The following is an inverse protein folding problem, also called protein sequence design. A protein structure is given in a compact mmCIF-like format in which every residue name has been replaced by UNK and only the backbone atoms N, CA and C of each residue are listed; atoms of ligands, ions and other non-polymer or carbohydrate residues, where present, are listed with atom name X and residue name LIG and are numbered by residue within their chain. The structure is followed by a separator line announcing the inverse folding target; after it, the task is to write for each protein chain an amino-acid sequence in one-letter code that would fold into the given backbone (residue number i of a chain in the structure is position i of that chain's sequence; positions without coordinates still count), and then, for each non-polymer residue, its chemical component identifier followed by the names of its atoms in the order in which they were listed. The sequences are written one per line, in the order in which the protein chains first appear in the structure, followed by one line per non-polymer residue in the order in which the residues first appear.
data_IF_076082868046
#
_entry.id   IF_076082868046
#
_cell.length_a   1.000
_cell.length_b   1.000
_cell.length_c   1.000
_cell.angle_alpha   90.00
_cell.angle_beta   90.00
_cell.angle_gamma   90.00
#
_symmetry.space_group_name_H-M   'P 1'
#
loop_
_entity.id
_entity.type
_entity.pdbx_description
1 polymer ?
#
# COMPACT_ATOMS: atom_id res chain seq x y z
N UNK A 1 -13.15 -31.59 8.56
CA UNK A 1 -11.72 -32.91 9.08
C UNK A 1 -11.71 -34.04 8.40
N UNK A 2 -11.08 -33.78 7.32
CA UNK A 2 -10.72 -35.81 6.19
C UNK A 2 -9.40 -36.10 7.15
N UNK A 3 -9.45 -36.90 7.77
CA UNK A 3 -7.77 -37.95 7.73
C UNK A 3 -7.34 -37.81 6.37
N UNK A 4 -6.06 -38.04 6.11
CA UNK A 4 -5.50 -38.58 5.66
C UNK A 4 -5.43 -40.37 5.27
N UNK A 5 -5.88 -40.46 4.22
CA UNK A 5 -5.86 -42.23 4.66
C UNK A 5 -4.82 -42.55 5.06
N UNK A 6 -4.20 -43.40 6.01
CA UNK A 6 -2.94 -44.22 6.66
C UNK A 6 -1.41 -44.52 5.74
N UNK A 7 -2.30 -44.97 4.19
CA UNK A 7 -1.70 -45.37 2.76
C UNK A 7 -1.31 -44.01 2.11
N UNK A 8 -1.37 -43.11 2.39
CA UNK A 8 -0.74 -42.02 1.57
C UNK A 8 0.71 -40.77 2.78
N UNK A 9 1.47 -41.71 2.96
CA UNK A 9 2.79 -41.00 4.00
C UNK A 9 3.07 -40.26 2.94
N UNK A 10 2.73 -38.66 3.29
CA UNK A 10 3.46 -37.17 3.08
C UNK A 10 4.57 -37.27 3.47
N UNK A 11 5.65 -36.82 3.37
CA UNK A 11 7.04 -36.81 4.31
C UNK A 11 6.73 -35.44 5.06
N UNK A 12 6.45 -34.19 4.19
CA UNK A 12 6.89 -33.45 4.16
C UNK A 12 5.63 -32.47 3.25
N UNK A 13 4.84 -31.30 4.06
CA UNK A 13 4.11 -30.23 2.98
C UNK A 13 4.57 -28.72 3.57
N UNK A 14 4.72 -28.00 2.61
CA UNK A 14 4.83 -26.65 3.22
C UNK A 14 3.59 -25.73 2.34
N UNK A 15 2.83 -25.24 2.77
CA UNK A 15 1.62 -24.10 1.74
C UNK A 15 2.06 -22.91 2.24
N UNK A 16 1.79 -22.48 1.07
CA UNK A 16 2.08 -20.90 0.81
C UNK A 16 0.82 -20.31 -0.27
N UNK A 17 -0.24 -19.74 0.72
CA UNK A 17 -1.56 -19.21 0.25
C UNK A 17 -2.19 -20.24 -0.85
N UNK A 18 -1.42 -20.35 -2.07
CA UNK A 18 -1.73 -21.36 -3.12
C UNK A 18 -1.27 -21.80 -3.99
N UNK A 19 0.17 -22.07 -2.91
CA UNK A 19 1.17 -22.81 -3.72
C UNK A 19 1.86 -23.88 -2.66
N UNK A 20 1.71 -25.00 -2.69
CA UNK A 20 2.31 -26.15 -1.79
C UNK A 20 3.11 -26.65 -2.82
N UNK A 21 4.54 -26.97 -1.77
CA UNK A 21 5.44 -27.98 -1.54
C UNK A 21 5.56 -29.21 -1.16
N UNK A 22 5.31 -30.20 -1.84
CA UNK A 22 4.92 -31.53 -0.85
C UNK A 22 6.49 -32.90 -1.39
N UNK A 23 6.79 -33.74 -0.72
CA UNK A 23 7.85 -34.49 -0.58
C UNK A 23 6.76 -35.61 -0.65
N UNK A 24 7.05 -36.86 -1.63
CA UNK A 24 5.82 -37.94 -1.35
C UNK A 24 6.84 -38.93 -2.32
N UNK A 25 6.80 -40.13 -2.14
CA UNK A 25 7.02 -41.04 -3.24
C UNK A 25 6.78 -41.19 -4.56
N UNK A 26 7.67 -41.15 -5.05
CA UNK A 26 7.04 -40.92 -6.72
C UNK A 26 5.99 -41.66 -7.04
N UNK A 27 5.57 -43.00 -6.63
CA UNK A 27 4.45 -43.97 -7.44
C UNK A 27 2.89 -43.48 -6.73
N UNK A 28 3.18 -42.89 -5.10
CA UNK A 28 2.02 -41.83 -4.81
C UNK A 28 1.65 -40.55 -5.24
N UNK A 29 2.92 -39.93 -6.19
CA UNK A 29 2.38 -38.43 -6.61
C UNK A 29 1.48 -38.51 -7.35
N UNK A 30 0.56 -38.94 -8.38
CA UNK A 30 -0.66 -38.83 -9.46
C UNK A 30 -1.76 -38.94 -8.14
N UNK A 31 -1.89 -40.22 -7.67
CA UNK A 31 -2.90 -40.53 -6.54
C UNK A 31 -3.53 -39.45 -5.75
N UNK A 32 -2.04 -38.61 -5.06
CA UNK A 32 -2.17 -37.71 -3.92
C UNK A 32 -2.64 -36.55 -5.05
N UNK A 33 -2.31 -36.40 -6.61
CA UNK A 33 -2.62 -35.11 -7.32
C UNK A 33 -4.15 -35.51 -7.44
N UNK A 34 -4.90 -36.60 -7.86
CA UNK A 34 -5.93 -37.31 -8.17
C UNK A 34 -7.07 -36.21 -7.06
N UNK A 35 -6.86 -36.72 -5.67
CA UNK A 35 -7.17 -36.81 -4.60
C UNK A 35 -7.60 -35.88 -4.24
N UNK A 36 -6.17 -34.66 -4.41
CA UNK A 36 -6.61 -33.02 -3.99
C UNK A 36 -7.75 -32.30 -5.15
N UNK A 37 -7.36 -32.81 -6.41
CA UNK A 37 -8.48 -32.58 -7.74
C UNK A 37 -9.91 -32.71 -7.28
N UNK A 38 -10.45 -33.87 -6.15
CA UNK A 38 -11.08 -34.71 -5.95
C UNK A 38 -11.64 -34.16 -4.48
N UNK A 39 -11.36 -33.15 -3.76
CA UNK A 39 -11.75 -32.41 -2.88
C UNK A 39 -13.09 -31.11 -3.08
N UNK A 40 -13.18 -30.64 -3.84
CA UNK A 40 -13.94 -29.74 -4.44
C UNK A 40 -13.48 -29.58 -5.68
N UNK A 41 -14.75 -29.88 -6.66
CA UNK A 41 -15.06 -29.57 -8.15
C UNK A 41 -14.83 -28.47 -8.69
N UNK A 42 -15.38 -26.96 -7.89
CA UNK A 42 -14.40 -25.47 -8.74
C UNK A 42 -12.99 -25.51 -8.48
N UNK A 43 -12.47 -25.94 -7.38
CA UNK A 43 -10.87 -25.87 -6.92
C UNK A 43 -10.23 -26.81 -7.92
N UNK A 44 -9.56 -26.52 -8.48
CA UNK A 44 -8.35 -27.36 -9.50
C UNK A 44 -6.80 -27.26 -9.12
N UNK A 45 -6.42 -27.71 -9.53
CA UNK A 45 -4.95 -28.16 -9.14
C UNK A 45 -4.00 -28.37 -10.18
N UNK A 46 -2.79 -27.98 -10.27
CA UNK A 46 -1.40 -27.94 -11.35
C UNK A 46 -1.00 -28.84 -11.02
N UNK A 47 0.29 -29.35 -11.16
CA UNK A 47 1.20 -29.46 -10.27
C UNK A 47 2.65 -29.98 -11.61
N UNK A 48 3.37 -29.50 -10.92
CA UNK A 48 5.04 -29.50 -11.49
C UNK A 48 5.86 -30.78 -10.53
N UNK A 49 5.97 -31.43 -11.16
CA UNK A 49 7.23 -32.02 -10.93
C UNK A 49 8.89 -32.03 -11.08
N UNK A 50 9.96 -32.83 -10.30
CA UNK A 50 11.13 -32.24 -9.82
C UNK A 50 11.57 -32.57 -11.56
N UNK A 51 12.22 -32.06 -12.07
CA UNK A 51 13.01 -32.53 -13.17
C UNK A 51 14.12 -33.64 -13.01
N UNK A 52 14.42 -34.39 -14.20
CA UNK A 52 15.40 -35.37 -14.15
C UNK A 52 16.12 -35.35 -13.50
N UNK A 53 17.07 -33.78 -13.60
CA UNK A 53 18.16 -33.47 -12.46
C UNK A 53 18.11 -33.25 -11.07
N UNK A 54 17.19 -33.48 -10.62
CA UNK A 54 16.68 -33.45 -8.93
C UNK A 54 16.33 -31.84 -8.95
N UNK A 55 15.94 -30.75 -10.09
CA UNK A 55 15.25 -29.85 -9.90
C UNK A 55 13.63 -29.28 -9.80
N UNK A 56 13.64 -28.21 -9.34
CA UNK A 56 11.95 -27.60 -8.84
C UNK A 56 11.93 -26.49 -8.47
N UNK A 57 11.09 -25.47 -9.38
CA UNK A 57 11.32 -23.97 -9.23
C UNK A 57 10.22 -24.34 -8.18
N UNK A 58 10.38 -23.45 -6.56
CA UNK A 58 9.17 -23.01 -5.92
C UNK A 58 9.23 -21.68 -5.50
N UNK A 59 7.81 -20.55 -5.59
CA UNK A 59 7.84 -19.09 -5.53
C UNK A 59 9.66 -18.58 -5.88
N UNK A 60 10.26 -18.04 -5.17
CA UNK A 60 11.40 -17.13 -5.34
C UNK A 60 12.88 -18.22 -5.52
N UNK A 61 12.84 -19.55 -5.19
CA UNK A 61 13.74 -20.19 -5.40
C UNK A 61 13.56 -21.15 -6.73
N UNK A 62 15.03 -21.70 -6.82
CA UNK A 62 15.12 -23.07 -7.54
C UNK A 62 15.68 -24.00 -6.15
N UNK A 63 14.67 -25.37 -6.06
CA UNK A 63 15.29 -26.44 -5.35
C UNK A 63 16.41 -27.15 -6.26
N UNK A 64 16.90 -27.78 -5.88
CA UNK A 64 17.89 -29.05 -5.95
C UNK A 64 18.32 -29.65 -4.99
N UNK A 65 17.81 -30.84 -5.38
CA UNK A 65 18.22 -32.35 -4.79
C UNK A 65 19.47 -33.04 -5.38
N UNK A 66 20.37 -33.57 -4.34
CA UNK A 66 21.48 -34.48 -4.11
C UNK A 66 21.77 -34.58 -3.50
N UNK A 67 21.67 -36.27 -3.48
CA UNK A 67 22.57 -36.88 -1.74
C UNK A 67 21.80 -37.17 -0.68
N UNK A 68 19.95 -36.70 -1.35
CA UNK A 68 19.40 -36.65 0.01
C UNK A 68 19.27 -35.18 0.54
N UNK A 69 20.21 -34.34 0.27
CA UNK A 69 19.98 -33.08 0.51
C UNK A 69 19.24 -32.37 -0.18
N UNK A 70 18.35 -30.77 -0.19
CA UNK A 70 17.64 -30.12 -0.63
C UNK A 70 18.92 -28.64 -0.31
N UNK A 71 19.01 -28.38 -1.75
CA UNK A 71 20.17 -26.68 -2.01
C UNK A 71 19.04 -25.81 -2.65
N UNK A 72 19.34 -24.44 -2.17
CA UNK A 72 18.27 -23.74 -2.73
C UNK A 72 19.22 -22.62 -3.33
N UNK A 73 19.09 -22.05 -4.66
CA UNK A 73 19.02 -21.08 -5.46
C UNK A 73 18.12 -20.00 -5.72
N UNK A 74 18.42 -18.66 -6.05
CA UNK A 74 17.46 -17.85 -6.71
C UNK A 74 16.72 -18.04 -7.95
N UNK A 75 15.48 -18.36 -8.10
CA UNK A 75 14.90 -18.49 -9.32
C UNK A 75 14.50 -17.36 -9.92
N UNK A 76 14.57 -17.48 -10.89
CA UNK A 76 13.75 -16.00 -11.98
C UNK A 76 12.93 -16.56 -13.10
N UNK A 77 11.30 -16.24 -12.86
CA UNK A 77 10.82 -17.03 -14.18
C UNK A 77 11.25 -16.42 -15.75
N UNK A 78 11.37 -16.87 -16.75
CA UNK A 78 11.88 -16.41 -18.12
C UNK A 78 11.18 -15.41 -18.45
N UNK A 79 9.81 -14.64 -17.43
CA UNK A 79 9.29 -13.40 -18.03
C UNK A 79 9.83 -12.13 -17.02
N UNK A 80 10.58 -12.72 -15.95
CA UNK A 80 11.45 -11.79 -15.30
C UNK A 80 12.18 -11.11 -16.35
N UNK A 81 11.65 -9.20 -16.80
CA UNK A 81 12.80 -8.65 -17.28
C UNK A 81 13.47 -7.95 -16.74
N UNK A 82 13.82 -8.41 -15.06
CA UNK A 82 15.10 -7.98 -14.47
C UNK A 82 14.63 -6.28 -14.01
N UNK A 83 13.83 -5.51 -14.69
CA UNK A 83 14.27 -4.72 -14.19
C UNK A 83 14.05 -3.95 -13.05
N UNK A 84 14.66 -2.97 -12.55
CA UNK A 84 14.66 -2.28 -10.80
C UNK A 84 14.26 -0.93 -11.34
N UNK A 85 13.90 -0.69 -9.98
CA UNK A 85 13.69 0.88 -10.13
C UNK A 85 15.21 1.83 -10.62
N UNK A 86 15.31 2.81 -11.82
CA UNK A 86 16.04 3.33 -12.27
C UNK A 86 16.49 4.60 -11.35
N UNK A 87 18.52 4.61 -11.20
CA UNK A 87 18.52 5.41 -10.15
C UNK A 87 18.44 6.69 -10.18
N UNK A 88 18.11 7.33 -11.86
CA UNK A 88 17.57 8.68 -11.86
C UNK A 88 16.21 8.95 -11.51
N UNK A 89 15.66 8.17 -11.12
CA UNK A 89 14.18 8.29 -11.48
C UNK A 89 14.04 9.83 -9.91
N UNK A 90 13.23 10.53 -9.64
CA UNK A 90 12.88 11.18 -8.63
C UNK A 90 12.46 10.71 -6.69
N UNK A 91 13.04 9.59 -6.69
CA UNK A 91 12.50 8.99 -5.20
C UNK A 91 13.86 9.30 -4.57
N UNK A 92 13.14 9.28 -2.92
CA UNK A 92 14.32 9.47 -1.79
C UNK A 92 15.44 8.77 -2.09
N UNK A 93 16.30 8.48 -1.38
CA UNK A 93 18.14 8.07 -1.55
C UNK A 93 17.21 6.74 -0.73
N UNK A 94 16.40 6.70 0.52
CA UNK A 94 15.98 5.87 1.33
C UNK A 94 15.60 4.42 0.33
N UNK A 95 14.89 5.21 -0.62
CA UNK A 95 13.85 4.51 -1.47
C UNK A 95 14.82 3.28 -2.19
N UNK A 96 16.01 3.62 -2.96
CA UNK A 96 17.06 2.83 -3.40
C UNK A 96 18.12 2.12 -2.42
N UNK A 97 18.64 2.67 -1.61
CA UNK A 97 19.22 2.25 -0.50
C UNK A 97 18.11 0.68 0.36
N UNK A 98 17.26 0.80 0.04
CA UNK A 98 15.92 -0.59 0.64
C UNK A 98 15.94 -1.30 -0.20
N UNK A 99 16.04 -0.89 -1.94
CA UNK A 99 15.92 -1.49 -3.20
C UNK A 99 17.45 -2.57 -2.88
N UNK A 100 18.48 -2.10 -2.80
CA UNK A 100 19.41 -3.07 -2.77
C UNK A 100 19.49 -3.57 -1.58
N UNK A 101 19.68 -3.29 -0.36
CA UNK A 101 19.50 -4.21 0.84
C UNK A 101 18.16 -5.60 0.72
N UNK A 102 17.01 -5.03 0.14
CA UNK A 102 16.03 -5.74 0.17
C UNK A 102 16.47 -7.07 -0.61
N UNK A 103 17.48 -7.14 -2.54
CA UNK A 103 18.03 -7.81 -2.90
C UNK A 103 18.91 -8.41 -2.49
N UNK A 104 20.07 -7.93 -1.78
CA UNK A 104 20.93 -8.69 -0.98
C UNK A 104 20.81 -9.70 -0.08
N UNK A 105 19.23 -9.59 0.99
CA UNK A 105 18.80 -9.92 1.78
C UNK A 105 18.24 -10.88 1.20
N UNK A 106 17.49 -11.02 0.32
CA UNK A 106 17.02 -11.92 -0.77
C UNK A 106 18.28 -12.96 -0.97
N UNK A 107 19.36 -13.02 -1.34
CA UNK A 107 20.36 -13.56 -1.72
C UNK A 107 20.58 -14.30 -0.55
N UNK A 108 20.96 -13.35 0.88
CA UNK A 108 21.28 -14.25 1.75
C UNK A 108 20.62 -15.26 2.59
N UNK A 109 18.72 -15.05 2.02
CA UNK A 109 17.61 -15.78 2.84
C UNK A 109 17.86 -16.80 1.87
N UNK A 110 17.76 -17.20 0.66
CA UNK A 110 17.79 -17.84 -0.48
C UNK A 110 18.53 -19.23 -1.25
N UNK A 111 19.78 -18.42 -0.72
CA UNK A 111 20.53 -19.10 -1.58
C UNK A 111 21.40 -20.17 0.23
N UNK A 112 21.23 -21.37 0.10
CA UNK A 112 21.73 -22.35 0.76
C UNK A 112 23.68 -22.63 1.36
N UNK A 113 24.30 -22.30 -0.52
CA UNK A 113 25.63 -22.39 -0.37
C UNK A 113 26.36 -21.15 -0.58
N UNK A 114 27.67 -21.16 0.12
CA UNK A 114 28.09 -20.02 -0.45
C UNK A 114 28.79 -19.74 -1.61
N UNK A 115 28.92 -20.59 -2.34
CA UNK A 115 29.44 -20.04 -3.91
C UNK A 115 28.56 -19.99 -4.47
N UNK A 116 27.26 -20.33 -4.28
CA UNK A 116 25.93 -19.57 -5.26
C UNK A 116 25.35 -18.45 -4.76
N UNK A 117 26.17 -18.29 -3.55
CA UNK A 117 25.18 -17.17 -2.82
C UNK A 117 26.35 -15.84 -3.43
N UNK A 118 27.75 -16.30 -3.54
CA UNK A 118 28.42 -15.20 -3.89
C UNK A 118 28.20 -14.87 -5.26
N UNK A 119 27.77 -15.89 -6.10
CA UNK A 119 27.23 -16.10 -7.22
C UNK A 119 25.77 -14.97 -8.01
N UNK A 120 25.10 -15.31 -7.03
CA UNK A 120 24.07 -14.49 -6.75
C UNK A 120 24.21 -12.76 -6.73
N UNK A 121 24.92 -12.73 -5.54
CA UNK A 121 25.08 -11.57 -5.01
C UNK A 121 25.87 -10.44 -6.66
N UNK A 122 27.05 -11.01 -7.48
CA UNK A 122 27.45 -10.46 -8.37
C UNK A 122 26.84 -9.93 -9.56
N UNK A 123 25.54 -11.00 -9.75
CA UNK A 123 24.03 -11.08 -10.49
C UNK A 123 23.74 -9.28 -9.99
N UNK A 124 23.52 -9.41 -8.93
CA UNK A 124 22.20 -8.29 -8.20
C UNK A 124 22.86 -7.13 -8.23
N UNK A 125 24.42 -7.17 -7.87
CA UNK A 125 25.37 -6.33 -8.26
C UNK A 125 25.20 -5.30 -9.64
N UNK A 126 25.74 -6.41 -10.84
CA UNK A 126 25.38 -6.43 -12.17
C UNK A 126 24.10 -5.59 -12.52
N UNK A 127 23.25 -5.75 -12.18
CA UNK A 127 21.74 -5.53 -12.27
C UNK A 127 21.34 -3.93 -11.63
N UNK A 128 21.94 -3.68 -10.38
CA UNK A 128 21.63 -2.41 -9.81
C UNK A 128 22.78 -1.48 -10.85
N UNK A 129 24.11 -1.89 -11.07
CA UNK A 129 24.54 -0.90 -11.73
C UNK A 129 23.99 -0.55 -13.40
N UNK A 130 23.30 -1.55 -13.99
CA UNK A 130 22.82 -1.32 -15.47
C UNK A 130 21.49 -0.49 -14.84
N UNK A 131 21.15 -0.13 -13.96
CA UNK A 131 20.04 0.38 -13.57
C UNK A 131 20.37 1.57 -12.91
N UNK A 132 22.26 1.88 -13.45
CA UNK A 132 22.35 3.25 -12.53
C UNK A 132 22.92 3.71 -11.22
N UNK A 133 22.66 2.36 -10.11
CA UNK A 133 23.04 2.61 -9.13
C UNK A 133 24.63 2.96 -8.52
N UNK A 134 24.69 3.97 -8.25
CA UNK A 134 26.72 4.26 -7.76
C UNK A 134 27.16 2.91 -6.80
N UNK A 135 28.19 2.31 -7.33
CA UNK A 135 28.52 0.92 -6.88
C UNK A 135 29.22 1.21 -5.33
N UNK A 136 29.43 2.76 -5.05
CA UNK A 136 29.67 2.99 -3.50
C UNK A 136 28.18 2.54 -2.78
N UNK A 137 27.08 2.95 -2.93
CA UNK A 137 25.87 2.87 -2.61
C UNK A 137 25.48 1.05 -2.53
N UNK A 138 26.18 0.64 -3.57
CA UNK A 138 25.68 -1.00 -3.41
C UNK A 138 26.57 -1.65 -2.34
N UNK A 139 27.93 -0.74 -2.39
CA UNK A 139 28.91 -1.94 -1.54
C UNK A 139 28.71 -1.23 -1.00
N UNK A 140 28.09 -0.12 0.33
CA UNK A 140 28.11 0.10 1.28
C UNK A 140 26.34 -0.66 1.91
N UNK A 141 25.42 -0.67 0.81
CA UNK A 141 24.63 -1.61 1.82
C UNK A 141 24.16 -3.13 2.07
N UNK A 142 25.51 -4.05 1.20
CA UNK A 142 25.94 -4.95 0.93
C UNK A 142 26.38 -5.54 2.36
N UNK A 143 27.53 -4.68 2.82
CA UNK A 143 28.38 -4.54 4.06
C UNK A 143 26.75 -4.64 5.05
N UNK A 144 26.31 -3.51 5.49
CA UNK A 144 25.26 -3.43 6.18
C UNK A 144 24.25 -4.47 6.05
N UNK A 145 23.77 -5.37 5.08
CA UNK A 145 23.29 -7.15 5.30
C UNK A 145 23.88 -7.82 5.74
N UNK A 146 25.67 -7.98 5.80
CA UNK A 146 26.45 -8.84 6.74
C UNK A 146 26.33 -8.01 7.86
N UNK A 147 26.56 -7.43 8.02
CA UNK A 147 26.76 -6.80 9.26
C UNK A 147 25.95 -5.48 9.75
N UNK A 148 24.40 -6.36 10.77
CA UNK A 148 23.69 -5.17 10.77
C UNK A 148 24.41 -4.30 11.97
N UNK A 149 24.49 -2.96 11.73
CA UNK A 149 24.33 -2.25 12.52
C UNK A 149 23.41 -1.49 13.71
N UNK A 150 23.44 -1.23 14.82
CA UNK A 150 22.23 -1.40 16.17
C UNK A 150 21.76 0.30 15.21
N UNK A 151 20.60 0.67 15.14
CA UNK A 151 20.28 1.66 14.76
C UNK A 151 20.14 2.53 16.14
N UNK A 152 20.24 3.87 16.19
CA UNK A 152 20.22 4.21 17.55
C UNK A 152 18.67 4.81 17.61
N UNK A 153 18.33 4.73 18.74
CA UNK A 153 16.53 4.48 19.02
C UNK A 153 16.39 6.03 19.51
N UNK A 154 15.89 7.03 18.39
CA UNK A 154 15.93 8.31 18.34
C UNK A 154 14.41 8.68 18.59
N UNK A 155 14.39 8.95 19.98
CA UNK A 155 12.59 9.69 20.21
C UNK A 155 12.39 11.46 19.00
N UNK A 156 10.90 10.85 18.93
CA UNK A 156 10.98 12.20 17.89
C UNK A 156 9.52 12.51 18.68
N UNK A 157 9.69 13.73 18.49
CA UNK A 157 8.20 14.82 18.96
C UNK A 157 7.32 14.94 18.05
N UNK A 158 7.25 14.54 17.16
CA UNK A 158 6.11 14.65 15.89
C UNK A 158 6.25 13.80 14.53
N UNK A 159 5.58 13.63 13.42
CA UNK A 159 5.99 13.41 12.36
C UNK A 159 5.30 14.05 11.17
N UNK A 160 6.16 15.12 10.48
CA UNK A 160 6.09 15.70 9.49
C UNK A 160 5.74 14.55 7.87
N UNK A 161 4.32 15.18 7.47
CA UNK A 161 4.25 14.11 6.29
C UNK A 161 4.00 15.16 4.94
N UNK A 162 5.55 15.07 4.09
CA UNK A 162 5.92 16.32 3.11
C UNK A 162 6.14 15.58 1.63
N UNK A 163 5.49 16.00 0.15
CA UNK A 163 6.18 15.30 -1.38
C UNK A 163 6.86 15.46 -0.80
N UNK A 164 7.90 14.59 -1.67
CA UNK A 164 9.17 14.63 -2.37
C UNK A 164 9.47 15.28 -3.68
N UNK A 165 10.51 15.92 -3.28
CA UNK A 165 10.92 16.91 -4.38
C UNK A 165 11.83 16.33 -4.38
N UNK A 166 13.22 16.27 -4.98
CA UNK A 166 14.80 15.70 -5.10
C UNK A 166 15.75 17.41 -5.22
N UNK A 167 16.12 17.65 -4.09
CA UNK A 167 16.93 18.90 -3.45
C UNK A 167 16.67 19.41 -2.28
N UNK A 168 15.16 19.68 -3.09
CA UNK A 168 14.49 20.42 -1.65
C UNK A 168 13.89 19.78 -0.51
N UNK A 169 13.23 19.01 -0.44
CA UNK A 169 12.89 17.58 0.41
C UNK A 169 14.18 17.29 1.39
N UNK A 170 15.14 17.00 0.81
CA UNK A 170 15.97 16.54 1.95
C UNK A 170 17.15 17.86 2.76
N UNK A 171 16.81 18.69 2.16
CA UNK A 171 17.22 20.20 3.11
C UNK A 171 16.15 20.55 3.71
N UNK A 172 14.49 20.65 3.79
CA UNK A 172 13.71 20.47 4.37
C UNK A 172 13.43 19.15 5.71
N UNK A 173 13.77 17.88 5.31
CA UNK A 173 14.26 17.03 6.60
C UNK A 173 15.17 17.17 7.28
N UNK A 174 16.63 17.82 6.82
CA UNK A 174 17.97 18.08 7.84
C UNK A 174 16.98 18.98 8.98
N UNK A 175 16.65 20.21 8.63
CA UNK A 175 16.16 20.98 9.01
C UNK A 175 15.20 20.76 10.39
N UNK A 176 13.97 19.69 10.03
CA UNK A 176 12.74 19.20 10.52
C UNK A 176 13.46 18.29 11.64
N UNK A 177 14.51 17.57 11.05
CA UNK A 177 14.99 16.54 12.23
C UNK A 177 15.81 17.12 13.07
N UNK A 178 16.62 18.78 13.16
CA UNK A 178 17.02 18.92 14.53
C UNK A 178 16.04 19.59 15.22
N UNK A 179 14.43 20.08 14.88
CA UNK A 179 13.88 20.05 15.51
C UNK A 179 13.22 18.50 16.03
N UNK A 180 14.07 17.53 16.31
CA UNK A 180 13.45 15.96 16.28
C UNK A 180 11.87 15.81 16.03
N UNK A 181 11.68 16.54 14.52
CA UNK A 181 10.38 15.99 13.60
C UNK A 181 10.71 14.75 12.92
N UNK A 182 10.06 13.88 12.96
CA UNK A 182 10.23 12.90 11.91
C UNK A 182 9.48 13.14 10.43
N UNK A 183 10.53 13.08 9.12
CA UNK A 183 10.22 13.27 8.03
C UNK A 183 9.69 11.79 7.51
N UNK A 184 8.40 12.28 7.11
CA UNK A 184 7.94 10.92 6.00
C UNK A 184 7.78 11.75 4.86
N UNK A 185 8.05 10.95 3.59
CA UNK A 185 7.68 11.28 2.22
C UNK A 185 6.52 10.27 1.87
N UNK A 186 5.51 11.38 0.97
CA UNK A 186 4.05 10.51 0.36
C UNK A 186 4.62 10.83 -0.96
N UNK A 187 4.48 10.23 -1.95
CA UNK A 187 3.75 9.79 -3.26
C UNK A 187 2.58 11.01 -3.86
N UNK A 188 3.04 12.02 -4.20
CA UNK A 188 1.66 12.80 -4.63
C UNK A 188 0.77 11.91 -5.89
N UNK A 189 0.13 12.27 -6.32
CA UNK A 189 -0.32 11.78 -7.81
C UNK A 189 0.33 11.04 -8.67
N UNK A 190 -0.21 9.52 -8.58
CA UNK A 190 0.71 8.79 -9.32
C UNK A 190 0.43 8.89 -11.37
N UNK A 191 1.04 8.47 -12.31
CA UNK A 191 0.19 8.46 -13.35
C UNK A 191 -0.71 7.08 -13.24
N UNK A 192 -0.65 6.24 -12.54
CA UNK A 192 -1.81 4.96 -12.15
C UNK A 192 -3.02 5.60 -11.49
N UNK A 193 -2.94 6.43 -10.68
CA UNK A 193 -3.80 7.34 -9.96
C UNK A 193 -4.63 7.91 -10.66
N UNK A 194 -3.80 8.46 -12.01
CA UNK A 194 -5.03 9.40 -12.73
C UNK A 194 -5.14 8.74 -13.76
N UNK A 195 -5.13 7.69 -14.80
CA UNK A 195 -4.93 7.31 -15.40
C UNK A 195 -5.82 5.15 -15.75
N UNK A 196 -5.66 5.24 -14.40
CA UNK A 196 -6.40 3.90 -13.83
C UNK A 196 -6.95 4.39 -12.64
N UNK A 197 -8.94 4.49 -12.97
CA UNK A 197 -10.05 5.13 -12.25
C UNK A 197 -10.70 3.58 -12.27
N UNK A 198 -10.06 2.54 -11.58
CA UNK A 198 -11.01 1.39 -11.48
C UNK A 198 -12.79 1.47 -10.56
N UNK A 199 -12.83 2.65 -10.10
CA UNK A 199 -14.29 2.74 -9.21
C UNK A 199 -14.65 4.31 -9.86
N UNK A 200 -15.55 4.21 -9.96
CA UNK A 200 -16.84 5.36 -10.63
C UNK A 200 -16.82 6.41 -9.50
N UNK A 201 -16.54 7.46 -10.17
CA UNK A 201 -16.78 8.91 -8.98
C UNK A 201 -17.97 8.86 -8.87
N UNK A 202 -18.26 8.91 -7.44
CA UNK A 202 -19.19 9.60 -6.51
C UNK A 202 -19.86 11.04 -7.00
N UNK A 203 -20.59 11.18 -7.67
CA UNK A 203 -21.35 12.78 -8.08
C UNK A 203 -21.10 13.05 -6.79
N UNK A 204 -20.72 14.48 -6.91
CA UNK A 204 -20.84 15.56 -5.85
C UNK A 204 -21.37 15.72 -4.52
N UNK A 205 -22.81 15.93 -5.41
CA UNK A 205 -23.51 15.42 -3.77
C UNK A 205 -23.19 14.70 -2.57
N UNK A 206 -22.51 13.39 -3.19
CA UNK A 206 -22.46 12.21 -2.05
C UNK A 206 -20.69 12.26 -1.61
N UNK A 207 -20.25 13.25 -2.02
CA UNK A 207 -19.01 13.85 -1.53
C UNK A 207 -18.71 13.37 -0.06
N UNK A 208 -18.05 13.13 0.56
CA UNK A 208 -17.41 13.00 1.93
C UNK A 208 -16.15 13.39 2.16
N UNK A 209 -15.96 14.30 3.77
CA UNK A 209 -14.48 14.44 4.06
C UNK A 209 -14.23 15.31 3.32
N UNK A 210 -14.80 16.47 3.03
CA UNK A 210 -14.45 18.00 1.97
C UNK A 210 -14.69 19.19 3.17
N UNK A 211 -14.03 20.07 2.20
CA UNK A 211 -13.99 21.69 1.92
C UNK A 211 -15.27 22.22 1.31
N UNK A 212 -16.01 22.73 1.15
CA UNK A 212 -17.28 23.10 -0.05
C UNK A 212 -17.07 24.31 0.00
N UNK A 213 -17.93 25.07 -1.01
CA UNK A 213 -18.18 26.55 -1.15
C UNK A 213 -19.57 26.69 -1.52
N UNK A 214 -20.29 27.66 -1.06
CA UNK A 214 -21.65 28.31 -1.50
C UNK A 214 -21.58 29.59 -1.82
N UNK A 215 -21.72 29.67 -2.75
CA UNK A 215 -22.16 31.43 -2.72
C UNK A 215 -23.62 32.31 -2.68
N UNK A 216 -23.01 33.83 -2.74
CA UNK A 216 -24.37 34.49 -2.71
C UNK A 216 -24.37 34.72 -3.89
N UNK A 217 -25.98 35.01 -4.25
CA UNK A 217 -26.16 35.59 -5.67
C UNK A 217 -26.01 36.88 -5.57
N UNK A 218 -26.45 37.68 -4.63
CA UNK A 218 -26.69 39.26 -4.96
C UNK A 218 -25.62 39.67 -4.16
N UNK A 219 -24.50 39.03 -3.49
CA UNK A 219 -22.98 39.94 -3.57
C UNK A 219 -21.71 38.62 -3.36
N UNK A 220 -20.54 39.53 -3.30
CA UNK A 220 -19.03 38.48 -3.77
C UNK A 220 -18.90 37.72 -2.38
N UNK A 221 -19.54 37.61 -1.25
CA UNK A 221 -19.54 36.90 -0.25
C UNK A 221 -19.53 35.21 -0.79
N UNK A 222 -18.62 34.79 -0.03
CA UNK A 222 -19.06 32.95 -0.26
C UNK A 222 -18.80 32.44 1.45
N UNK A 223 -19.47 31.46 1.62
CA UNK A 223 -19.72 30.54 2.48
C UNK A 223 -18.37 29.19 2.43
N UNK A 224 -17.71 28.98 3.43
CA UNK A 224 -17.01 28.15 3.13
C UNK A 224 -17.19 27.78 4.26
N UNK A 225 -17.22 25.81 3.97
CA UNK A 225 -17.65 24.59 5.45
C UNK A 225 -17.08 23.48 5.05
N UNK A 226 -16.49 23.02 5.87
CA UNK A 226 -16.36 21.68 6.38
C UNK A 226 -17.21 20.58 6.70
N UNK A 227 -17.10 19.03 5.98
CA UNK A 227 -18.30 18.51 5.99
C UNK A 227 -17.59 16.82 6.47
N UNK A 228 -17.54 15.78 7.25
CA UNK A 228 -16.99 14.72 7.70
C UNK A 228 -18.05 13.79 6.60
N UNK A 229 -19.44 14.06 6.80
CA UNK A 229 -20.59 13.35 6.20
C UNK A 229 -21.01 13.53 5.06
N UNK A 230 -22.21 12.84 4.35
CA UNK A 230 -21.92 13.78 2.65
C UNK A 230 -22.86 15.01 2.71
N UNK A 231 -22.27 15.48 1.51
CA UNK A 231 -22.03 16.45 1.06
C UNK A 231 -23.98 17.17 1.47
N UNK A 232 -24.72 16.20 0.09
CA UNK A 232 -26.24 16.58 0.20
C UNK A 232 -26.99 16.73 1.74
N UNK A 233 -25.99 16.16 2.81
CA UNK A 233 -26.71 16.05 3.97
C UNK A 233 -26.25 17.43 4.98
N UNK A 234 -25.63 17.85 4.59
CA UNK A 234 -24.67 19.54 5.09
C UNK A 234 -25.61 20.49 4.32
N UNK A 235 -25.86 20.02 3.33
CA UNK A 235 -26.56 21.11 2.23
C UNK A 235 -28.18 21.26 2.86
N UNK A 236 -28.62 20.16 3.35
CA UNK A 236 -29.81 20.11 3.31
C UNK A 236 -30.10 20.64 4.68
N UNK A 237 -29.07 20.46 5.56
CA UNK A 237 -28.91 21.28 6.89
C UNK A 237 -29.08 22.86 6.84
N UNK A 238 -28.37 23.43 5.99
CA UNK A 238 -28.36 24.67 5.79
C UNK A 238 -29.53 25.15 5.32
N UNK A 239 -30.23 24.53 4.28
CA UNK A 239 -31.61 24.58 3.62
C UNK A 239 -32.76 24.50 4.84
N UNK A 240 -32.50 23.83 5.91
CA UNK A 240 -33.65 24.08 6.93
C UNK A 240 -33.18 25.58 7.69
N UNK A 241 -32.19 25.26 8.51
CA UNK A 241 -31.91 26.54 8.78
C UNK A 241 -32.45 27.98 8.33
N UNK A 242 -31.81 27.94 6.87
CA UNK A 242 -32.41 29.74 6.30
C UNK A 242 -34.08 29.61 6.21
N UNK A 243 -34.59 28.72 5.89
CA UNK A 243 -35.78 28.13 5.71
C UNK A 243 -37.05 28.35 6.95
N UNK A 244 -36.30 28.90 8.04
CA UNK A 244 -36.76 29.05 9.64
C UNK A 244 -36.71 30.43 9.87
N UNK A 245 -37.88 31.14 9.81
CA UNK A 245 -37.99 32.40 10.22
C UNK A 245 -38.37 32.62 11.98
N UNK A 246 -37.08 33.09 12.34
CA UNK A 246 -37.64 33.51 13.62
C UNK A 246 -38.59 33.79 14.25
N UNK A 247 -39.06 33.32 15.51
CA UNK A 247 -40.52 33.88 16.34
C UNK A 247 -40.47 35.06 17.12
N UNK A 248 -39.20 35.04 17.60
CA UNK A 248 -38.56 36.11 18.55
C UNK A 248 -37.13 36.10 18.40
N UNK A 249 -37.31 37.37 18.99
CA UNK A 249 -35.60 38.20 19.37
C UNK A 249 -34.52 36.53 19.80
N UNK A 250 -34.89 35.61 20.56
CA UNK A 250 -33.87 35.19 20.95
C UNK A 250 -33.80 34.30 20.25
N UNK A 251 -34.54 33.69 19.36
CA UNK A 251 -34.21 32.67 18.53
C UNK A 251 -33.66 33.22 17.26
N UNK A 252 -33.79 34.75 17.02
CA UNK A 252 -33.64 35.48 15.54
C UNK A 252 -31.91 35.28 16.40
N UNK A 253 -31.52 35.36 17.24
CA UNK A 253 -29.78 35.36 17.91
C UNK A 253 -28.87 33.89 17.97
N UNK A 254 -30.34 33.05 18.17
CA UNK A 254 -29.71 31.30 18.47
C UNK A 254 -29.29 31.12 16.67
N UNK A 255 -30.59 31.83 15.41
CA UNK A 255 -30.18 30.89 14.36
C UNK A 255 -29.09 31.83 14.01
N UNK A 256 -28.88 33.03 13.86
CA UNK A 256 -27.35 34.33 13.77
C UNK A 256 -26.08 33.14 14.45
N UNK A 257 -26.89 32.83 15.58
CA UNK A 257 -25.05 31.96 16.01
C UNK A 257 -24.92 30.87 15.74
N UNK A 258 -25.87 29.98 15.00
CA UNK A 258 -25.66 28.55 14.49
C UNK A 258 -25.16 28.66 13.35
N UNK A 259 -25.89 29.31 12.43
CA UNK A 259 -25.49 29.61 11.31
C UNK A 259 -24.70 30.89 10.48
N UNK A 260 -24.20 30.98 10.33
CA UNK A 260 -23.49 32.23 9.33
C UNK A 260 -24.01 32.80 7.90
N UNK A 261 -24.47 31.78 7.43
CA UNK A 261 -25.46 31.71 6.09
C UNK A 261 -26.54 32.52 6.78
N UNK A 262 -27.45 31.50 7.89
CA UNK A 262 -28.76 31.80 7.91
C UNK A 262 -28.93 33.28 8.33
N UNK A 263 -28.00 33.86 9.71
CA UNK A 263 -27.56 35.14 9.94
C UNK A 263 -26.95 36.06 8.36
N UNK A 264 -26.28 35.60 7.74
CA UNK A 264 -26.32 36.61 6.50
C UNK A 264 -27.54 37.21 5.58
N UNK A 265 -28.14 36.13 5.32
CA UNK A 265 -29.51 35.77 5.02
C UNK A 265 -30.55 36.81 5.88
N UNK A 266 -30.72 37.12 6.74
CA UNK A 266 -31.46 37.46 7.83
C UNK A 266 -30.97 38.89 7.83
N UNK A 267 -29.52 39.27 7.84
CA UNK A 267 -29.03 40.53 7.82
C UNK A 267 -29.27 41.18 6.64
N UNK A 268 -29.39 40.86 5.35
CA UNK A 268 -28.91 41.39 4.28
C UNK A 268 -30.35 41.36 3.56
N UNK A 269 -30.88 40.36 3.57
CA UNK A 269 -32.10 39.82 2.86
C UNK A 269 -31.76 38.44 1.27
N UNK A 270 -30.02 38.55 1.32
CA UNK A 270 -29.74 38.29 -0.01
C UNK A 270 -29.80 36.28 0.03
N UNK A 271 -30.34 35.62 -1.37
CA UNK A 271 -30.20 34.56 -1.99
C UNK A 271 -28.93 34.21 -1.88
N UNK A 272 -28.78 32.66 -1.13
CA UNK A 272 -27.50 31.24 -1.31
C UNK A 272 -28.17 30.74 -2.45
N UNK A 273 -26.85 30.35 -3.38
CA UNK A 273 -26.99 29.60 -4.11
C UNK A 273 -26.74 28.11 -3.86
N UNK A 274 -27.56 27.24 -3.08
CA UNK A 274 -27.68 25.67 -2.34
C UNK A 274 -27.65 24.43 -3.68
N UNK A 275 -27.60 25.30 -4.95
CA UNK A 275 -27.60 24.58 -5.90
C UNK A 275 -26.46 23.77 -6.89
N UNK A 276 -25.87 25.03 -6.28
CA UNK A 276 -24.20 25.42 -7.10
C UNK A 276 -23.49 25.04 -6.31
N UNK A 277 -22.93 23.99 -5.68
CA UNK A 277 -21.79 23.77 -4.02
C UNK A 277 -20.91 23.53 -5.03
N UNK A 278 -19.87 24.11 -4.52
CA UNK A 278 -18.38 23.98 -5.39
C UNK A 278 -17.52 23.15 -4.15
N UNK A 279 -17.03 21.54 -4.47
CA UNK A 279 -16.25 21.27 -3.74
C UNK A 279 -14.50 21.79 -3.78
N UNK A 280 -13.98 22.28 -2.84
CA UNK A 280 -13.12 23.34 -2.78
C UNK A 280 -11.70 21.99 -2.64
N UNK A 281 -11.60 21.19 -1.43
CA UNK A 281 -10.61 20.01 -1.26
C UNK A 281 -11.41 18.15 -0.75
N UNK A 282 -11.35 17.89 -1.43
CA UNK A 282 -11.85 16.76 -1.07
C UNK A 282 -10.86 15.42 -0.49
N UNK A 283 -11.39 14.37 0.58
CA UNK A 283 -10.42 13.25 1.18
C UNK A 283 -9.76 13.73 1.80
N UNK A 284 -10.09 14.95 3.19
CA UNK A 284 -9.86 14.91 4.12
C UNK A 284 -10.70 14.28 5.51
N UNK A 285 -9.63 12.96 5.31
CA UNK A 285 -10.73 12.13 6.48
C UNK A 285 -10.03 12.67 8.00
N UNK A 286 -9.42 13.24 8.15
CA UNK A 286 -8.72 13.35 9.58
C UNK A 286 -9.23 14.84 9.95
N UNK A 287 -9.57 15.19 10.81
CA UNK A 287 -10.15 16.34 11.53
C UNK A 287 -9.70 17.76 11.62
N UNK A 288 -8.19 17.28 11.94
CA UNK A 288 -7.48 18.30 12.11
C UNK A 288 -7.15 19.38 10.59
N UNK A 289 -7.37 18.29 10.15
CA UNK A 289 -6.40 18.52 8.07
C UNK A 289 -7.78 19.22 7.59
N UNK A 290 -9.04 18.81 8.22
CA UNK A 290 -10.54 19.54 7.43
C UNK A 290 -10.48 21.00 8.22
N UNK A 291 -10.10 20.98 9.35
CA UNK A 291 -10.10 22.45 10.04
C UNK A 291 -9.02 23.17 9.76
N UNK A 292 -7.94 23.01 9.48
CA UNK A 292 -6.33 23.39 8.42
C UNK A 292 -7.52 24.04 7.05
N UNK A 293 -7.72 22.66 6.05
CA UNK A 293 -7.90 23.47 5.10
C UNK A 293 -9.17 24.19 4.82
N UNK A 294 -10.30 24.45 6.11
CA UNK A 294 -11.42 25.36 5.94
C UNK A 294 -10.62 26.71 6.04
N UNK A 295 -10.16 26.74 7.40
CA UNK A 295 -9.07 27.90 7.84
C UNK A 295 -8.20 28.83 6.65
N UNK A 296 -8.19 28.49 6.09
CA UNK A 296 -6.67 28.14 5.07
C UNK A 296 -7.72 28.33 3.77
N UNK A 297 -8.97 27.82 3.38
CA UNK A 297 -9.76 29.06 1.52
C UNK A 297 -10.79 30.04 2.60
N UNK A 298 -11.09 30.06 3.76
CA UNK A 298 -11.74 31.23 4.72
C UNK A 298 -10.81 32.24 4.19
N UNK A 299 -9.48 32.03 4.32
CA UNK A 299 -8.59 33.27 4.37
C UNK A 299 -8.55 34.06 2.93
N UNK A 300 -8.74 33.17 1.55
CA UNK A 300 -8.27 33.01 0.81
C UNK A 300 -9.94 34.20 0.16
N UNK A 301 -10.59 33.54 0.52
CA UNK A 301 -12.01 34.42 -0.27
C UNK A 301 -12.76 35.82 0.79
N UNK A 302 -13.25 36.40 0.15
CA UNK A 302 -14.34 37.32 0.68
C UNK A 302 -15.31 36.52 1.66
N UNK A 303 -15.05 36.11 2.79
CA UNK A 303 -16.22 34.98 2.97
C UNK A 303 -17.01 35.44 4.12
N UNK A 304 -18.65 34.87 4.30
CA UNK A 304 -20.00 34.95 5.03
C UNK A 304 -19.27 34.55 6.66
N UNK A 305 -18.23 33.29 6.55
CA UNK A 305 -17.85 33.12 8.09
C UNK A 305 -17.70 34.74 8.84
N UNK A 306 -18.47 33.77 10.07
CA UNK A 306 -17.97 35.17 11.32
C UNK A 306 -16.64 34.94 11.75
N UNK A 307 -16.13 33.24 11.85
CA UNK A 307 -14.80 33.20 12.39
C UNK A 307 -13.80 33.30 11.67
N UNK A 308 -12.70 33.99 11.66
CA UNK A 308 -11.55 33.75 11.09
C UNK A 308 -10.83 32.43 11.69
N UNK A 309 -11.23 31.41 10.64
CA UNK A 309 -11.42 30.06 11.34
C UNK A 309 -10.26 29.28 11.76
N UNK A 310 -10.22 28.93 13.20
CA UNK A 310 -9.43 28.38 13.90
C UNK A 310 -8.26 29.39 13.85
N UNK A 311 -8.52 30.63 15.21
CA UNK A 311 -7.11 31.44 15.34
C UNK A 311 -5.42 30.78 14.84
N UNK A 312 -5.01 30.81 13.66
CA UNK A 312 -4.15 29.88 13.48
C UNK A 312 -3.08 30.02 14.27
N UNK A 313 -3.10 30.35 15.83
CA UNK A 313 -1.63 30.40 16.83
C UNK A 313 -1.04 29.50 16.81
N UNK A 314 0.38 29.28 17.09
CA UNK A 314 0.82 28.15 17.33
C UNK A 314 1.22 27.07 16.46
N UNK A 315 1.47 26.50 14.78
CA UNK A 315 2.35 25.58 14.30
C UNK A 315 3.15 26.22 13.21
N UNK A 316 4.31 25.29 13.24
CA UNK A 316 5.15 25.25 12.55
C UNK A 316 4.77 25.28 10.96
N UNK A 317 3.91 24.97 10.47
CA UNK A 317 3.12 24.62 9.26
C UNK A 317 3.16 25.93 8.58
N UNK A 318 2.87 27.51 9.21
CA UNK A 318 2.72 28.63 9.01
C UNK A 318 4.09 29.08 7.49
N UNK A 319 4.95 28.75 7.83
CA UNK A 319 6.53 28.93 7.08
C UNK A 319 5.67 28.52 5.33
N UNK A 320 5.17 27.33 5.22
CA UNK A 320 4.76 26.68 3.90
C UNK A 320 3.76 27.44 3.13
N UNK A 321 2.60 27.78 3.63
CA UNK A 321 1.60 28.50 3.19
C UNK A 321 2.14 29.86 2.59
N UNK A 322 2.84 30.98 3.38
CA UNK A 322 2.89 32.52 2.80
C UNK A 322 3.75 32.23 1.61
N UNK A 323 5.05 31.33 1.54
CA UNK A 323 6.28 31.79 0.58
C UNK A 323 6.22 30.98 -0.38
N UNK A 324 5.35 29.83 -1.00
CA UNK A 324 5.17 29.32 -2.06
C UNK A 324 4.60 29.31 -3.19
N UNK A 325 3.81 30.78 -2.98
CA UNK A 325 2.72 31.44 -4.26
C UNK A 325 3.27 32.49 -4.50
N UNK A 326 4.71 33.11 -4.94
CA UNK A 326 4.97 34.59 -5.58
C UNK A 326 5.70 33.79 -7.19
N UNK A 327 5.40 32.90 -7.07
CA UNK A 327 5.78 32.57 -9.22
C UNK A 327 4.73 32.71 -9.66
N UNK A 328 5.02 33.59 -10.65
CA UNK A 328 3.82 33.38 -12.12
C UNK A 328 3.72 32.54 -13.03
N UNK A 329 3.15 31.37 -12.81
CA UNK A 329 2.88 30.46 -14.43
C UNK A 329 2.39 31.26 -15.41
N UNK A 330 3.36 31.81 -16.55
CA UNK A 330 2.62 31.93 -17.53
C UNK A 330 2.09 30.94 -18.58
N UNK A 331 1.06 31.05 -19.22
CA UNK A 331 0.26 29.63 -19.80
C UNK A 331 0.96 29.66 -21.10
N UNK A 332 1.85 28.67 -21.51
CA UNK A 332 0.96 28.43 -23.28
C UNK A 332 -0.01 26.96 -23.20
N UNK A 333 -0.45 27.66 -24.50
CA UNK A 333 -1.69 26.32 -25.09
C UNK A 333 -1.16 25.34 -25.68
N UNK A 334 -2.13 23.97 -25.61
CA UNK A 334 -1.78 22.44 -26.13
C UNK A 334 -3.06 22.18 -26.96
N UNK A 335 -3.14 22.72 -28.47
CA UNK A 335 -4.09 22.65 -29.11
C UNK A 335 -4.63 21.26 -29.36
N UNK A 336 -5.69 20.25 -29.11
CA UNK A 336 -6.02 19.45 -29.52
C UNK A 336 -6.73 18.81 -31.33
N UNK A 337 -6.39 17.29 -31.27
CA UNK A 337 -7.54 16.88 -32.11
C UNK A 337 -7.21 15.13 -32.57
N UNK A 338 -8.34 14.52 -32.21
CA UNK A 338 -8.53 13.22 -31.89
C UNK A 338 -8.64 11.94 -32.93
N UNK A 339 -8.45 10.71 -32.66
CA UNK A 339 -8.65 9.46 -33.49
C UNK A 339 -8.70 8.42 -32.49
N UNK A 340 -8.89 7.32 -32.61
CA UNK A 340 -10.49 6.81 -33.12
C UNK A 340 -10.22 5.36 -32.81
N UNK A 341 -11.52 4.34 -32.18
CA UNK A 341 -11.42 2.94 -32.53
C UNK A 341 -10.37 1.92 -31.91
N UNK A 342 -10.32 0.36 -31.31
CA UNK A 342 -11.91 0.10 -30.63
C UNK A 342 -11.30 -1.20 -30.21
N UNK A 343 -12.52 -1.41 -29.36
CA UNK A 343 -13.05 -2.19 -28.34
C UNK A 343 -12.10 -3.61 -27.97
N UNK A 344 -12.62 -3.84 -26.95
CA UNK A 344 -12.48 -5.27 -26.37
C UNK A 344 -13.52 -4.92 -25.01
N UNK A 345 -14.69 -6.55 -25.44
CA UNK A 345 -15.86 -6.52 -24.21
C UNK A 345 -15.37 -7.07 -23.16
N UNK A 346 -16.67 -6.66 -22.15
CA UNK A 346 -16.37 -6.92 -20.45
C UNK A 346 -16.88 -8.26 -20.60
N UNK A 347 -16.70 -8.38 -19.34
CA UNK A 347 -17.02 -10.04 -18.34
C UNK A 347 -17.19 -9.28 -17.11
N UNK A 348 -18.55 -9.45 -16.35
CA UNK A 348 -18.99 -9.16 -15.13
C UNK A 348 -18.64 -10.67 -14.63
N UNK A 349 -17.76 -10.23 -13.19
CA UNK A 349 -17.93 -11.67 -12.04
C UNK A 349 -19.03 -10.52 -10.79
N UNK A 350 -19.64 -10.98 -10.41
CA UNK A 350 -20.49 -11.01 -9.17
C UNK A 350 -19.69 -11.24 -7.90
N UNK A 351 -20.49 -10.45 -7.02
CA UNK A 351 -20.07 -10.55 -5.17
C UNK A 351 -20.74 -12.05 -4.95
N UNK A 352 -19.37 -12.68 -3.75
CA UNK A 352 -19.25 -13.53 -2.95
C UNK A 352 -18.70 -12.89 -1.75
N UNK A 353 -19.41 -13.78 -0.69
CA UNK A 353 -19.14 -13.34 0.94
C UNK A 353 -17.97 -13.14 1.49
N UNK A 354 -17.82 -12.19 2.56
CA UNK A 354 -16.91 -12.74 3.34
C UNK A 354 -17.22 -13.95 4.33
N UNK A 355 -16.16 -14.91 4.26
CA UNK A 355 -15.89 -15.87 5.29
C UNK A 355 -14.64 -15.50 6.38
N UNK A 356 -15.09 -15.39 7.40
CA UNK A 356 -14.04 -15.37 8.69
C UNK A 356 -14.15 -16.53 8.90
N UNK A 357 -12.66 -17.24 8.84
CA UNK A 357 -12.45 -18.59 9.92
C UNK A 357 -11.49 -19.38 9.65
N UNK A 358 -10.22 -18.84 10.21
CA UNK A 358 -8.61 -19.39 10.64
C UNK A 358 -9.15 -20.91 10.79
N UNK A 359 -8.54 -22.28 10.95
CA UNK A 359 -8.67 -23.24 11.58
C UNK A 359 -7.06 -23.66 11.74
N UNK A 360 -6.17 -24.06 12.55
CA UNK A 360 -5.11 -24.51 12.61
C UNK A 360 -5.06 -25.76 13.03
N UNK A 361 -4.77 -26.72 12.66
CA UNK A 361 -4.86 -28.56 12.40
C UNK A 361 -3.46 -28.58 12.73
N UNK A 362 -3.20 -28.84 14.23
CA UNK A 362 -2.29 -29.39 14.95
C UNK A 362 -2.74 -30.88 14.71
N UNK A 363 -1.65 -32.30 13.70
CA UNK A 363 -1.78 -33.33 14.39
C UNK A 363 -0.87 -33.70 15.14
N UNK A 364 -0.55 -34.01 16.06
CA UNK A 364 0.02 -35.13 17.07
C UNK A 364 0.27 -36.77 16.39
N UNK A 365 1.90 -36.69 15.68
CA UNK A 365 2.08 -37.86 15.49
C UNK A 365 3.56 -38.08 15.99
N UNK A 366 3.96 -39.15 16.68
CA UNK A 366 5.30 -39.80 17.49
C UNK A 366 6.34 -38.76 16.61
N UNK A 367 7.70 -38.34 18.08
CA UNK A 367 8.37 -38.12 18.03
C UNK A 367 9.20 -38.14 16.83
N UNK A 368 9.06 -36.52 16.27
CA UNK A 368 10.05 -35.49 15.11
C UNK A 368 9.38 -34.29 15.60
N UNK A 369 9.99 -33.38 16.24
CA UNK A 369 9.40 -31.96 16.06
C UNK A 369 10.25 -30.90 15.62
N UNK A 370 9.58 -30.70 13.95
CA UNK A 370 9.75 -29.83 12.90
C UNK A 370 9.33 -28.59 13.11
N UNK A 371 9.92 -27.93 13.49
CA UNK A 371 8.69 -26.30 13.30
C UNK A 371 8.94 -25.67 11.92
N UNK A 372 8.33 -25.30 10.89
CA UNK A 372 8.08 -24.48 9.77
C UNK A 372 7.42 -23.01 9.67
N UNK A 373 7.94 -22.15 9.90
CA UNK A 373 7.51 -20.89 9.80
C UNK A 373 7.55 -19.90 7.72
N UNK A 374 6.68 -20.01 7.64
CA UNK A 374 6.37 -19.42 6.93
C UNK A 374 5.91 -17.67 6.17
N UNK A 375 6.43 -16.91 5.97
CA UNK A 375 6.16 -15.47 5.56
C UNK A 375 5.35 -14.99 4.39
N UNK A 376 3.89 -14.99 4.56
CA UNK A 376 3.57 -14.45 3.59
C UNK A 376 3.80 -12.88 3.10
N UNK A 377 4.19 -12.97 1.69
CA UNK A 377 4.06 -11.78 1.41
C UNK A 377 3.05 -10.37 0.70
N UNK A 378 2.32 -10.78 1.82
CA UNK A 378 1.29 -9.43 1.96
C UNK A 378 0.30 -9.61 3.17
N UNK A 379 0.50 -9.31 4.17
CA UNK A 379 -0.97 -8.54 5.10
C UNK A 379 0.01 -7.14 5.91
N UNK A 380 -0.69 -6.20 5.13
CA UNK A 380 -0.16 -5.07 6.10
C UNK A 380 -1.32 -4.86 7.21
N UNK A 381 -0.94 -5.53 8.47
CA UNK A 381 -1.77 -5.83 9.63
C UNK A 381 -0.53 -5.10 10.69
N UNK A 382 -0.46 -3.78 11.61
CA UNK A 382 0.45 -4.20 12.37
C UNK A 382 0.62 -4.53 13.32
N UNK A 383 1.75 -5.11 13.53
CA UNK A 383 2.41 -5.86 14.36
C UNK A 383 3.62 -4.92 15.11
N UNK A 384 3.26 -4.75 16.36
CA UNK A 384 4.81 -4.03 17.10
C UNK A 384 5.78 -5.19 17.80
N UNK A 385 7.44 -4.92 16.86
CA UNK A 385 8.36 -5.32 17.61
C UNK A 385 8.30 -7.03 18.06
N UNK A 386 9.01 -7.64 17.30
CA UNK A 386 9.74 -8.73 17.76
C UNK A 386 10.71 -9.23 16.39
N UNK A 387 11.77 -9.94 17.25
CA UNK A 387 13.25 -9.97 16.31
C UNK A 387 12.74 -10.56 15.02
N UNK A 388 13.00 -10.55 13.94
CA UNK A 388 13.27 -11.28 12.60
C UNK A 388 13.85 -12.58 12.39
N UNK A 389 13.65 -13.90 13.05
CA UNK A 389 13.40 -15.34 12.47
C UNK A 389 13.42 -15.23 11.12
N UNK A 390 14.71 -14.74 10.02
CA UNK A 390 14.99 -15.50 8.76
C UNK A 390 14.84 -17.13 8.51
N UNK A 391 13.27 -17.46 8.05
CA UNK A 391 12.84 -19.04 7.71
C UNK A 391 13.49 -18.90 6.50
N UNK A 392 13.88 -20.31 5.74
CA UNK A 392 14.62 -20.61 5.13
C UNK A 392 14.02 -22.24 5.00
N UNK A 393 13.50 -23.01 4.02
CA UNK A 393 13.27 -24.41 4.36
C UNK A 393 14.82 -25.06 4.26
N UNK A 394 15.25 -25.61 5.46
CA UNK A 394 16.62 -25.57 6.02
C UNK A 394 16.66 -27.45 6.49
N UNK A 395 16.63 -28.85 6.08
CA UNK A 395 17.28 -29.63 6.14
C UNK A 395 15.86 -31.10 6.58
N UNK A 396 15.59 -31.68 5.25
CA UNK A 396 15.28 -32.32 4.97
C UNK A 396 16.07 -33.81 4.79
N UNK A 397 15.82 -34.27 6.24
CA UNK A 397 17.07 -35.20 6.86
C UNK A 397 16.43 -36.41 6.41
N UNK A 398 16.29 -37.55 5.77
CA UNK A 398 15.59 -39.07 5.62
C UNK A 398 16.89 -40.00 6.62
N UNK A 399 16.60 -40.09 7.62
CA UNK A 399 17.07 -41.47 7.96
C UNK A 399 16.79 -42.75 7.41
N UNK A 400 16.24 -42.88 6.55
CA UNK A 400 15.89 -44.01 5.94
C UNK A 400 16.35 -44.36 4.39
N UNK A 401 16.99 -44.87 4.20
CA UNK A 401 17.69 -45.74 3.04
C UNK A 401 16.75 -45.96 2.05
N UNK A 402 17.11 -45.47 0.23
CA UNK A 402 16.37 -46.30 -0.39
C UNK A 402 14.94 -46.06 -0.93
N UNK A 403 14.48 -45.41 -0.64
CA UNK A 403 12.97 -44.81 -1.32
C UNK A 403 13.31 -44.14 -2.31
N UNK A 404 12.90 -44.27 -3.59
CA UNK A 404 12.93 -43.10 -4.77
C UNK A 404 11.46 -42.02 -4.31
N UNK A 405 11.84 -40.83 -3.41
CA UNK A 405 10.68 -39.74 -3.17
C UNK A 405 11.07 -38.77 -4.34
N UNK A 406 9.92 -37.97 -4.65
CA UNK A 406 10.23 -37.03 -5.40
C UNK A 406 9.43 -35.89 -4.66
N UNK A 407 10.09 -34.38 -5.32
CA UNK A 407 9.68 -33.22 -4.40
C UNK A 407 8.45 -32.60 -5.63
N UNK A 408 7.50 -32.43 -5.43
CA UNK A 408 6.65 -31.72 -6.33
C UNK A 408 5.65 -29.99 -5.49
N UNK A 409 5.92 -29.37 -6.73
CA UNK A 409 4.84 -27.64 -6.64
C UNK A 409 3.30 -27.76 -7.23
N UNK A 410 2.45 -28.17 -6.25
CA UNK A 410 1.13 -28.20 -6.22
C UNK A 410 0.66 -26.20 -6.25
N UNK A 411 -0.16 -26.12 -7.64
CA UNK A 411 -0.99 -24.86 -7.60
C UNK A 411 -2.06 -25.20 -7.75
N UNK A 412 -3.20 -24.48 -7.03
CA UNK A 412 -4.77 -24.00 -7.21
C UNK A 412 -4.49 -22.80 -8.63
N UNK A 413 -5.69 -23.26 -10.05
CA UNK A 413 -5.66 -22.34 -10.80
C UNK A 413 -6.87 -21.54 -10.49
N UNK A 414 -6.80 -20.26 -10.37
CA UNK A 414 -7.82 -19.35 -10.18
C UNK A 414 -8.93 -19.57 -11.35
#
# INVERSE_FOLDING_TARGET
MHSLPQSMLVDEIINVCADLFVVIKRDKVNKYFQYLNSLDPHIKFSMELESTSGTLPFLDCMTHKSGGKLKTTIYRKSTDSGAVLNYSSAHPKAVYASIVSTMFRRVRALCTEEVDRRAAQLEVKKRLEDSGYPVGLIKRQLRRVLVPTPRPNKEWIGTAVIPYKTGTSEVIRRVLNTANLRVAFQKRKTLRSVLVQLKDRLPVDRTRNCVYRIKCNDCTKVYIGQTARELHTRIGEHKRSINRPPKNIDEYQAIVNDSAMSGHVLDTGHRIDLENVDILRRGLRFTPQRLVAEAVEIAKHPSVNRIEGVELASSPLNLYAREAYRIPLTRLPFESQPDAISNVRCRQRGNVPQYSGERYVRSQLGSCKFTIVARSQRCEHRETKKGSEDAIIKDVVDPTNGACRVAAAIKASE
#
